data_IF_025034963118
#
_entry.id   IF_025034963118
#
_cell.length_a   1.000
_cell.length_b   1.000
_cell.length_c   1.000
_cell.angle_alpha   90.00
_cell.angle_beta   90.00
_cell.angle_gamma   90.00
#
_symmetry.space_group_name_H-M   'P 1'
#
loop_
_entity.id
_entity.type
_entity.pdbx_description
1 polymer ?
#
# COMPACT_ATOMS: atom_id res chain seq x y z
N UNK A 1 0.77 -5.17 -25.43
CA UNK A 1 1.38 -4.15 -25.78
C UNK A 1 0.76 -2.97 -24.52
N UNK A 2 1.13 -2.75 -24.66
CA UNK A 2 0.83 -1.29 -23.49
C UNK A 2 -0.56 -0.67 -23.29
N UNK A 3 -0.83 -0.28 -24.52
CA UNK A 3 -1.59 0.10 -25.20
C UNK A 3 -3.33 -0.70 -24.71
N UNK A 4 -2.77 -1.92 -25.02
CA UNK A 4 -3.89 -2.74 -25.17
C UNK A 4 -4.21 -2.86 -23.41
N UNK A 5 -2.84 -3.19 -22.68
CA UNK A 5 -3.36 -2.95 -21.14
C UNK A 5 -3.82 -1.58 -20.66
N UNK A 6 -3.74 -0.39 -20.63
CA UNK A 6 -4.01 1.04 -20.87
C UNK A 6 -5.93 0.68 -21.10
N UNK A 7 -6.34 0.53 -22.28
CA UNK A 7 -7.26 0.18 -22.67
C UNK A 7 -8.55 -1.00 -21.39
N UNK A 8 -7.56 -2.01 -21.11
CA UNK A 8 -8.64 -2.84 -20.21
C UNK A 8 -8.60 -1.83 -18.69
N UNK A 9 -7.21 -1.34 -18.27
CA UNK A 9 -7.59 -0.57 -17.11
C UNK A 9 -8.67 0.58 -17.17
N UNK A 10 -9.33 1.04 -18.44
CA UNK A 10 -10.43 2.18 -19.00
C UNK A 10 -11.37 1.47 -18.90
N UNK A 11 -11.67 0.14 -19.04
CA UNK A 11 -12.52 -0.58 -19.22
C UNK A 11 -13.64 -0.60 -18.08
N UNK A 12 -12.60 -0.64 -16.72
CA UNK A 12 -13.31 -0.80 -15.57
C UNK A 12 -13.68 -1.89 -15.31
N UNK A 13 -12.90 -3.05 -15.53
CA UNK A 13 -13.24 -4.51 -15.51
C UNK A 13 -12.66 -4.80 -13.88
N UNK A 14 -13.64 -5.41 -13.25
CA UNK A 14 -13.52 -6.09 -11.67
C UNK A 14 -12.44 -6.62 -11.26
N UNK A 15 -12.07 -7.52 -12.60
CA UNK A 15 -11.04 -8.54 -12.25
C UNK A 15 -9.89 -8.04 -13.70
N UNK A 16 -9.63 -7.65 -14.75
CA UNK A 16 -8.46 -7.60 -15.60
C UNK A 16 -7.92 -6.12 -15.19
N UNK A 17 -8.77 -5.01 -15.10
CA UNK A 17 -8.49 -3.58 -14.71
C UNK A 17 -7.19 -3.71 -13.67
N UNK A 18 -7.80 -3.90 -12.68
CA UNK A 18 -6.61 -3.63 -11.98
C UNK A 18 -5.40 -4.74 -11.77
N UNK A 19 -5.76 -6.14 -12.76
CA UNK A 19 -4.51 -7.11 -12.90
C UNK A 19 -3.63 -6.24 -14.24
N UNK A 20 -4.45 -5.84 -15.28
CA UNK A 20 -3.53 -5.03 -15.86
C UNK A 20 -2.56 -4.00 -15.71
N UNK A 21 -2.86 -2.93 -14.33
CA UNK A 21 -2.12 -2.10 -13.58
C UNK A 21 -0.70 -2.78 -12.90
N UNK A 22 -1.30 -3.78 -12.06
CA UNK A 22 -0.08 -4.86 -11.62
C UNK A 22 0.70 -5.02 -12.57
N UNK A 23 0.60 -5.69 -13.61
CA UNK A 23 1.22 -5.83 -14.82
C UNK A 23 2.15 -4.96 -15.24
N UNK A 24 1.51 -3.66 -15.83
CA UNK A 24 2.43 -2.38 -15.87
C UNK A 24 3.39 -2.25 -14.94
N UNK A 25 3.38 -2.21 -13.79
CA UNK A 25 4.28 -1.64 -12.68
C UNK A 25 4.96 -3.11 -12.70
N UNK A 26 4.71 -3.76 -12.36
CA UNK A 26 5.56 -4.79 -12.13
C UNK A 26 6.76 -5.13 -13.46
N UNK A 27 6.59 -4.81 -14.51
CA UNK A 27 7.30 -5.32 -15.79
C UNK A 27 7.63 -4.13 -16.29
N UNK A 28 7.26 -2.83 -15.54
CA UNK A 28 8.05 -1.14 -15.51
C UNK A 28 7.64 -0.88 -16.85
N UNK A 29 6.51 -0.81 -17.60
CA UNK A 29 6.23 -0.55 -19.20
C UNK A 29 5.83 0.66 -19.09
N UNK A 30 5.48 1.49 -17.98
CA UNK A 30 5.49 2.36 -18.22
C UNK A 30 6.00 3.02 -16.80
N UNK A 31 6.97 4.50 -16.87
CA UNK A 31 7.85 5.11 -15.95
C UNK A 31 6.90 6.62 -15.69
N UNK A 32 6.31 6.81 -15.94
CA UNK A 32 5.43 8.05 -15.82
C UNK A 32 4.80 7.79 -14.32
N UNK A 33 5.03 8.36 -13.25
CA UNK A 33 4.71 8.16 -12.13
C UNK A 33 2.92 8.93 -12.07
N UNK A 34 3.09 10.17 -12.89
CA UNK A 34 1.72 11.00 -12.81
C UNK A 34 0.67 9.96 -13.65
N UNK A 35 1.14 9.17 -14.65
CA UNK A 35 0.50 8.39 -15.35
C UNK A 35 0.02 7.33 -14.67
N UNK A 36 0.59 6.84 -14.07
CA UNK A 36 0.58 5.38 -13.14
C UNK A 36 -0.41 5.72 -11.79
N UNK A 37 -0.29 6.73 -11.23
CA UNK A 37 -1.02 7.41 -10.24
C UNK A 37 -2.55 7.92 -10.77
N UNK A 38 -2.75 8.44 -11.95
CA UNK A 38 -4.02 8.53 -12.73
C UNK A 38 -4.48 6.83 -13.06
N UNK A 39 -3.89 6.15 -13.09
CA UNK A 39 -4.83 4.50 -13.35
C UNK A 39 -4.75 4.07 -11.89
N UNK A 40 -4.09 3.97 -11.24
CA UNK A 40 -4.70 3.63 -9.83
C UNK A 40 -5.89 4.59 -9.01
N UNK A 41 -6.02 5.93 -9.65
CA UNK A 41 -7.51 6.46 -9.51
C UNK A 41 -8.44 6.22 -10.11
N UNK A 42 -8.31 5.86 -11.44
CA UNK A 42 -9.36 5.15 -12.32
C UNK A 42 -9.77 3.69 -11.47
N UNK A 43 -8.73 2.99 -10.81
CA UNK A 43 -9.28 1.65 -10.31
C UNK A 43 -10.05 2.04 -9.13
N UNK A 44 -9.69 2.88 -8.17
CA UNK A 44 -10.36 3.22 -6.37
C UNK A 44 -11.44 4.11 -6.84
N UNK A 45 -11.41 5.01 -7.73
CA UNK A 45 -13.04 5.91 -7.65
C UNK A 45 -13.95 5.64 -8.32
N UNK A 46 -13.29 5.05 -10.03
CA UNK A 46 -14.30 5.06 -11.20
C UNK A 46 -14.85 3.43 -11.10
N UNK A 47 -13.96 2.34 -10.61
CA UNK A 47 -14.08 1.22 -10.98
C UNK A 47 -14.80 0.31 -9.40
N UNK A 48 -16.15 -0.20 -9.86
CA UNK A 48 -17.01 -0.72 -8.14
C UNK A 48 -16.50 -2.17 -8.25
N UNK A 49 -15.20 -2.31 -7.62
CA UNK A 49 -14.44 -3.17 -6.87
C UNK A 49 -14.78 -3.27 -5.37
N UNK A 50 -14.76 -4.97 -5.22
CA UNK A 50 -15.10 -5.46 -3.78
C UNK A 50 -14.27 -4.97 -2.57
N UNK A 51 -14.75 -4.98 -1.77
CA UNK A 51 -13.77 -3.83 -0.23
C UNK A 51 -12.39 -4.29 -0.80
N UNK A 52 -11.78 -5.45 -0.12
CA UNK A 52 -10.51 -5.73 0.15
C UNK A 52 -9.74 -5.80 -1.31
N UNK A 53 -10.48 -5.73 -2.50
CA UNK A 53 -9.68 -5.54 -3.46
C UNK A 53 -9.48 -3.88 -3.89
N UNK A 54 -10.25 -4.02 -3.72
CA UNK A 54 -9.81 -1.82 -3.65
C UNK A 54 -8.91 -2.02 -2.74
N UNK A 55 -9.06 -2.17 -1.25
CA UNK A 55 -8.10 -1.94 -0.38
C UNK A 55 -6.92 -2.36 -0.80
N UNK A 56 -6.43 -3.69 -1.44
CA UNK A 56 -5.13 -4.20 -1.83
C UNK A 56 -4.88 -2.76 -3.08
N UNK A 57 -5.30 -2.70 -3.92
CA UNK A 57 -5.32 -1.62 -4.67
C UNK A 57 -4.66 -0.34 -4.14
N UNK A 58 -5.50 0.41 -3.49
CA UNK A 58 -4.90 1.14 -2.20
C UNK A 58 -3.38 1.02 -1.52
N UNK A 59 -3.15 -0.18 -1.56
CA UNK A 59 -1.81 -0.49 -0.73
C UNK A 59 -0.91 -0.66 -1.60
N UNK A 60 -1.35 -0.84 -2.80
CA UNK A 60 -0.34 -0.99 -4.10
C UNK A 60 0.03 0.37 -4.32
N UNK A 61 -0.80 1.19 -4.50
CA UNK A 61 -0.78 2.53 -4.22
C UNK A 61 0.24 3.49 -3.60
N UNK A 62 0.17 2.93 -2.39
CA UNK A 62 0.92 3.35 -1.18
C UNK A 62 2.48 3.13 -1.07
N UNK A 63 2.46 1.19 -2.04
CA UNK A 63 4.03 0.75 -2.13
C UNK A 63 4.33 1.17 -3.27
N UNK A 64 3.95 2.10 -4.51
CA UNK A 64 4.20 2.61 -5.57
C UNK A 64 5.01 3.92 -5.78
N UNK A 65 4.13 4.74 -4.74
CA UNK A 65 4.64 6.15 -4.09
C UNK A 65 5.50 6.04 -3.02
N UNK A 66 5.46 5.36 -1.97
CA UNK A 66 6.52 5.37 -1.00
C UNK A 66 8.05 6.08 -0.34
N UNK A 67 8.16 5.55 -1.46
CA UNK A 67 10.06 6.11 -1.84
C UNK A 67 9.91 7.85 -2.29
N UNK A 68 8.89 8.05 -2.94
CA UNK A 68 8.77 9.99 -2.79
C UNK A 68 7.83 10.90 -2.37
N UNK A 69 7.02 9.83 -1.82
CA UNK A 69 5.66 10.75 -1.29
C UNK A 69 6.67 11.08 0.27
N UNK A 70 6.05 12.47 0.86
CA UNK A 70 6.44 12.66 1.95
C UNK A 70 5.01 12.06 2.89
N UNK A 71 5.51 12.31 3.99
CA UNK A 71 4.51 11.71 5.26
C UNK A 71 3.05 11.72 5.48
N UNK A 72 2.71 13.33 5.10
CA UNK A 72 0.96 13.31 4.97
C UNK A 72 0.62 12.72 3.63
N UNK A 73 1.00 12.69 2.38
CA UNK A 73 0.80 12.04 1.03
C UNK A 73 0.66 10.63 1.39
N UNK A 74 1.14 9.95 1.95
CA UNK A 74 1.75 8.72 2.24
C UNK A 74 0.92 8.07 3.53
N UNK A 75 0.20 9.13 4.43
CA UNK A 75 -0.74 8.57 5.53
C UNK A 75 -2.39 9.22 4.70
N UNK A 76 -2.22 9.91 4.12
CA UNK A 76 -3.38 10.16 3.05
C UNK A 76 -4.11 9.09 2.14
N UNK A 77 -2.98 8.14 1.36
CA UNK A 77 -3.20 7.32 0.82
C UNK A 77 -3.57 6.12 1.58
N UNK A 78 -3.08 5.37 2.80
CA UNK A 78 -3.10 4.77 3.40
C UNK A 78 -4.32 4.86 4.80
N UNK A 79 -4.73 6.16 4.37
CA UNK A 79 -5.60 6.44 5.85
C UNK A 79 -6.92 5.24 5.81
N UNK A 80 -7.71 5.01 4.34
CA UNK A 80 -9.06 4.13 4.22
C UNK A 80 -8.61 2.45 5.23
N UNK A 81 -7.09 2.03 4.98
CA UNK A 81 -6.78 0.88 5.75
C UNK A 81 -6.79 0.97 6.83
N UNK A 82 -5.72 2.05 7.21
CA UNK A 82 -5.40 2.16 8.74
C UNK A 82 -6.84 2.36 9.75
N UNK A 83 -7.47 2.97 9.41
CA UNK A 83 -8.52 3.61 10.34
C UNK A 83 -10.09 2.59 10.03
N UNK A 84 -10.32 1.68 9.24
CA UNK A 84 -10.95 0.48 9.11
C UNK A 84 -10.53 -1.06 9.33
N UNK A 85 -10.79 -1.87 9.81
CA UNK A 85 -11.31 -3.00 9.99
C UNK A 85 -11.12 -3.76 8.34
N UNK A 86 -9.57 -4.16 7.64
CA UNK A 86 -9.26 -4.45 6.35
C UNK A 86 -8.11 -5.39 6.88
N UNK A 87 -8.22 -6.39 5.81
CA UNK A 87 -7.03 -7.34 6.03
C UNK A 87 -5.98 -7.00 5.29
N UNK A 88 -5.43 -6.00 4.71
CA UNK A 88 -4.03 -5.18 4.96
C UNK A 88 -4.02 -4.14 5.28
N UNK A 89 -4.81 -4.04 6.80
CA UNK A 89 -4.43 -2.84 7.94
C UNK A 89 -3.40 -3.10 8.46
N UNK A 90 -2.92 -4.52 8.80
CA UNK A 90 -1.63 -4.96 9.41
C UNK A 90 -0.02 -4.44 8.59
N UNK A 91 -0.41 -4.94 6.91
CA UNK A 91 0.53 -4.31 6.14
C UNK A 91 0.58 -2.66 5.56
N UNK A 92 -0.58 -1.93 5.66
CA UNK A 92 -0.49 -0.54 5.74
C UNK A 92 0.17 0.15 7.30
N UNK A 93 -0.15 -0.53 8.13
CA UNK A 93 0.93 -0.06 9.67
C UNK A 93 2.04 -0.53 8.67
N UNK A 94 2.80 -1.68 8.80
CA UNK A 94 4.00 -1.97 8.32
C UNK A 94 4.74 -1.12 7.53
N UNK A 95 4.14 -0.97 6.38
CA UNK A 95 4.89 0.07 5.71
C UNK A 95 4.81 1.45 5.91
N UNK A 96 4.11 2.02 7.21
CA UNK A 96 4.16 3.41 7.44
C UNK A 96 5.44 3.07 8.56
N UNK A 97 5.48 2.06 9.01
CA UNK A 97 6.34 1.74 10.44
C UNK A 97 7.96 1.67 9.08
N UNK A 98 7.74 1.20 8.53
CA UNK A 98 9.17 0.86 7.50
C UNK A 98 9.37 2.89 6.92
N UNK A 99 8.13 3.33 6.42
CA UNK A 99 8.69 4.85 5.64
C UNK A 99 9.38 5.44 6.92
N UNK A 100 8.62 5.46 7.80
CA UNK A 100 9.27 6.14 9.28
C UNK A 100 10.75 5.16 9.49
N UNK A 101 11.12 4.43 9.54
CA UNK A 101 12.67 3.68 9.79
C UNK A 101 13.45 4.25 9.10
N UNK A 102 13.62 4.39 7.94
CA UNK A 102 13.98 4.52 6.69
C UNK A 102 14.37 6.44 6.94
N UNK A 103 13.85 7.18 7.32
CA UNK A 103 13.99 8.42 7.30
C UNK A 103 14.60 8.86 8.82
N UNK A 104 14.61 7.79 9.41
CA UNK A 104 15.52 7.80 10.79
C UNK A 104 14.94 8.57 11.97
N UNK A 105 13.27 8.24 11.64
CA UNK A 105 12.44 8.53 12.47
C UNK A 105 11.61 7.48 13.63
N UNK A 106 12.83 6.87 14.39
CA UNK A 106 12.73 5.68 14.82
C UNK A 106 11.65 5.61 16.09
N UNK A 107 11.00 6.64 16.90
CA UNK A 107 10.21 6.62 17.78
C UNK A 107 8.67 6.11 16.82
N UNK A 108 8.82 6.74 15.78
CA UNK A 108 7.52 7.01 14.93
C UNK A 108 7.01 5.77 14.22
N UNK A 109 8.63 5.21 13.87
CA UNK A 109 8.55 3.47 13.08
C UNK A 109 8.21 2.79 14.16
N UNK A 110 8.47 3.03 15.53
CA UNK A 110 8.23 2.30 16.64
C UNK A 110 6.67 2.38 17.08
N UNK A 111 5.94 3.00 16.91
CA UNK A 111 4.69 2.84 17.22
C UNK A 111 4.06 2.56 16.37
N UNK A 112 4.57 2.71 15.28
CA UNK A 112 3.56 1.63 13.78
C UNK A 112 4.09 0.46 14.66
N UNK A 113 5.09 -0.30 14.74
CA UNK A 113 5.46 -1.42 14.49
C UNK A 113 4.45 -2.24 16.04
N UNK A 114 4.45 -1.34 17.22
CA UNK A 114 3.37 -1.43 18.45
C UNK A 114 2.00 -1.25 17.89
N UNK A 115 1.41 -0.67 17.31
CA UNK A 115 0.29 -1.44 16.46
C UNK A 115 -0.19 -2.39 16.28
N UNK A 116 0.50 -2.82 15.31
CA UNK A 116 1.19 -4.51 14.43
C UNK A 116 0.85 -5.49 15.46
N UNK A 117 1.64 -5.22 16.90
CA UNK A 117 2.56 -6.22 17.48
C UNK A 117 0.35 -6.17 18.25
N UNK A 118 -0.07 -5.09 19.25
CA UNK A 118 -0.98 -5.05 19.96
C UNK A 118 -2.27 -5.47 18.73
N UNK A 119 -2.39 -5.29 18.16
CA UNK A 119 -3.98 -5.51 16.50
C UNK A 119 -3.59 -7.14 16.46
N UNK A 120 -5.44 -7.61 17.29
CA UNK A 120 -5.29 -8.65 17.79
C UNK A 120 -5.77 -9.47 16.44
N UNK A 121 -6.09 -9.02 15.37
CA UNK A 121 -6.40 -9.51 14.19
C UNK A 121 -5.46 -9.51 12.83
N UNK A 122 -4.18 -9.10 13.22
CA UNK A 122 -3.24 -8.92 12.50
C UNK A 122 -2.79 -9.81 11.47
N UNK A 123 -2.12 -9.85 10.37
CA UNK A 123 -1.83 -11.15 9.57
C UNK A 123 -0.81 -11.72 10.50
N UNK A 124 -0.59 -12.83 10.42
CA UNK A 124 0.65 -13.46 11.56
C UNK A 124 1.98 -13.39 11.14
N UNK A 125 2.24 -13.31 9.74
CA UNK A 125 3.39 -12.73 9.18
C UNK A 125 4.03 -11.35 9.46
N UNK A 126 3.08 -10.47 9.11
CA UNK A 126 3.31 -8.93 9.03
C UNK A 126 3.75 -9.05 10.81
N UNK A 127 2.67 -9.68 11.96
CA UNK A 127 2.77 -9.77 13.03
C UNK A 127 4.38 -9.99 13.61
N UNK A 128 4.70 -11.10 13.08
CA UNK A 128 5.65 -11.70 13.48
C UNK A 128 7.32 -11.00 12.84
N UNK A 129 7.03 -10.12 11.56
CA UNK A 129 8.06 -9.12 11.26
C UNK A 129 7.75 -8.07 12.10
N UNK A 130 7.02 -7.50 12.54
CA UNK A 130 6.88 -6.05 13.83
C UNK A 130 7.90 -6.39 14.54
N UNK A 131 7.52 -7.67 15.20
CA UNK A 131 8.09 -8.11 16.76
C UNK A 131 9.29 -8.66 16.56
N UNK A 132 9.93 -8.67 15.69
CA UNK A 132 11.66 -8.62 15.27
C UNK A 132 12.37 -7.39 15.41
N UNK A 133 11.18 -6.75 14.04
CA UNK A 133 11.90 -5.20 13.74
C UNK A 133 11.83 -4.86 15.63
N UNK A 134 10.98 -4.77 16.04
CA UNK A 134 10.89 -4.12 17.57
C UNK A 134 12.05 -4.38 18.26
N UNK A 135 12.64 -5.67 18.97
CA UNK A 135 13.29 -6.41 19.04
C UNK A 135 14.81 -6.51 18.30
N UNK A 136 15.22 -6.58 17.58
CA UNK A 136 16.31 -6.06 16.65
C UNK A 136 16.49 -4.53 16.27
N UNK A 137 15.73 -4.02 16.24
CA UNK A 137 16.47 -2.91 15.35
C UNK A 137 15.78 -1.47 16.04
N UNK A 138 14.86 -1.55 16.85
CA UNK A 138 13.89 -0.75 18.05
C UNK A 138 14.22 -1.20 19.33
N UNK A 139 14.78 -2.14 20.23
CA UNK A 139 14.99 -2.06 21.30
C UNK A 139 15.38 -1.39 22.42
N UNK A 140 15.55 -0.21 22.49
CA UNK A 140 16.19 0.50 23.22
C UNK A 140 14.75 1.96 23.65
#
# INVERSE_FOLDING_TARGET
>A
TVKNLVEIINEQDTTYSPLSLYFIIDNKLISNQIEINSYFDTLIIKTSLDKEIKNLVIYKKALFNADQAIESDLLNILNPLINSESVWKSHALYLMAEYFFAKDQKQKSKEFFNQIANLENANPDIKLQAQKRLNRDLSE
#
